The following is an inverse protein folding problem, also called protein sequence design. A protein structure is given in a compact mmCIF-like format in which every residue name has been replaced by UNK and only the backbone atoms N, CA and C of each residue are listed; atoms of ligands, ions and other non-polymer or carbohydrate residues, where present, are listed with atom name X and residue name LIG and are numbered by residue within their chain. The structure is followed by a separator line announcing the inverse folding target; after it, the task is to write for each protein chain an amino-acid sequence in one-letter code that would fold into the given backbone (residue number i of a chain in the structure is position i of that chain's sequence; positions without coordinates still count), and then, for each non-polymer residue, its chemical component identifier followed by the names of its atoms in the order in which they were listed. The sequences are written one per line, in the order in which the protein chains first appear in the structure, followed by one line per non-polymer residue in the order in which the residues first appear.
data_IF_633027642009
#
_entry.id   IF_633027642009
#
_cell.length_a   1.000
_cell.length_b   1.000
_cell.length_c   1.000
_cell.angle_alpha   90.00
_cell.angle_beta   90.00
_cell.angle_gamma   90.00
#
_symmetry.space_group_name_H-M   'P 1'
#
loop_
_entity.id
_entity.type
_entity.pdbx_description
1 polymer ?
#
# COMPACT_ATOMS: atom_id res chain seq x y z
N UNK A 1 2.94 -4.38 19.64
CA UNK A 1 2.05 -5.74 20.00
C UNK A 1 1.28 -6.02 20.84
N UNK A 2 1.88 -5.97 22.43
CA UNK A 2 1.39 -6.11 23.03
C UNK A 2 0.21 -5.04 24.01
N UNK A 3 0.58 -3.81 23.88
CA UNK A 3 -0.43 -2.88 23.75
C UNK A 3 -2.24 -3.24 23.09
N UNK A 4 -1.51 -3.92 21.56
CA UNK A 4 -3.10 -3.89 20.99
C UNK A 4 -3.45 -5.15 21.50
N UNK A 5 -3.16 -6.25 21.64
CA UNK A 5 -3.93 -7.54 22.06
C UNK A 5 -4.21 -6.98 23.77
N UNK A 6 -3.71 -6.28 24.24
CA UNK A 6 -4.24 -5.60 25.39
C UNK A 6 -5.71 -4.84 25.56
N UNK A 7 -5.78 -3.66 24.41
CA UNK A 7 -6.64 -3.25 24.01
C UNK A 7 -7.96 -4.32 23.36
N UNK A 8 -7.45 -5.47 22.37
CA UNK A 8 -8.17 -6.19 21.85
C UNK A 8 -8.96 -6.71 22.92
N UNK A 9 -8.49 -6.98 23.96
CA UNK A 9 -9.10 -7.95 25.20
C UNK A 9 -10.22 -7.03 25.92
N UNK A 10 -9.64 -5.81 26.11
CA UNK A 10 -10.61 -4.66 26.63
C UNK A 10 -11.45 -4.28 25.85
N UNK A 11 -11.85 -4.30 24.64
CA UNK A 11 -12.88 -3.83 23.79
C UNK A 11 -13.69 -5.36 23.80
N UNK A 12 -13.17 -6.27 23.85
CA UNK A 12 -14.08 -7.53 23.91
C UNK A 12 -14.96 -7.66 25.29
N UNK A 13 -14.11 -7.57 26.33
CA UNK A 13 -15.14 -7.53 27.52
C UNK A 13 -16.03 -6.55 27.69
N UNK A 14 -15.74 -5.27 27.24
CA UNK A 14 -16.77 -4.04 26.94
C UNK A 14 -17.84 -4.32 26.14
N UNK A 15 -18.11 -5.36 25.46
CA UNK A 15 -19.42 -5.54 24.88
C UNK A 15 -19.35 -4.34 23.77
N UNK A 16 -18.27 -3.55 22.99
CA UNK A 16 -18.55 -2.42 22.85
C UNK A 16 -18.13 -2.96 21.18
N UNK A 17 -19.08 -3.85 20.80
CA UNK A 17 -19.04 -4.62 19.54
C UNK A 17 -19.04 -3.48 18.57
N UNK A 18 -19.79 -2.22 18.24
CA UNK A 18 -19.95 -1.37 17.55
C UNK A 18 -19.09 -0.10 17.30
N UNK A 19 -18.32 0.00 17.98
CA UNK A 19 -16.94 0.63 17.57
C UNK A 19 -15.84 0.32 16.37
N UNK A 20 -16.38 0.59 15.43
CA UNK A 20 -15.69 0.48 13.87
C UNK A 20 -14.81 1.39 13.92
N UNK A 21 -13.69 1.06 14.45
CA UNK A 21 -12.53 1.41 14.60
C UNK A 21 -12.33 1.88 12.70
N UNK A 22 -12.91 3.25 12.11
CA UNK A 22 -12.51 3.36 10.53
C UNK A 22 -10.71 2.96 9.89
N UNK A 23 -10.70 1.77 9.35
CA UNK A 23 -8.96 1.66 9.02
C UNK A 23 -8.58 3.10 8.57
N UNK A 24 -8.93 3.72 7.78
CA UNK A 24 -8.64 5.39 7.37
C UNK A 24 -8.41 6.01 8.53
N UNK A 25 -8.52 5.96 9.10
CA UNK A 25 -8.46 7.16 10.73
C UNK A 25 -7.61 6.35 11.07
N UNK A 26 -7.21 4.92 11.64
CA UNK A 26 -6.13 4.52 11.91
C UNK A 26 -5.31 4.60 11.61
N UNK A 27 -4.84 4.49 9.88
CA UNK A 27 -4.09 4.97 9.24
C UNK A 27 -3.33 5.84 9.37
N UNK A 28 -4.32 7.26 8.80
CA UNK A 28 -4.05 8.25 9.20
C UNK A 28 -3.41 9.36 10.37
N UNK A 29 -3.59 8.31 11.80
CA UNK A 29 -3.39 8.94 12.90
C UNK A 29 -2.33 7.82 12.84
N UNK A 30 -1.86 6.53 12.95
CA UNK A 30 -0.56 5.85 12.93
C UNK A 30 0.21 6.16 11.89
N UNK A 31 0.33 6.29 10.69
CA UNK A 31 1.21 6.43 9.91
C UNK A 31 2.08 7.80 9.81
N UNK A 32 1.65 8.98 10.09
CA UNK A 32 2.71 10.05 10.49
C UNK A 32 3.34 9.65 11.42
N UNK A 33 3.23 9.02 12.55
CA UNK A 33 3.94 9.48 13.86
C UNK A 33 5.34 7.83 13.07
N UNK A 34 4.88 7.33 12.49
CA UNK A 34 5.70 6.12 12.08
C UNK A 34 6.79 6.33 11.23
N UNK A 35 6.23 7.08 10.28
CA UNK A 35 7.37 8.11 9.24
C UNK A 35 8.00 8.87 9.87
N UNK A 36 7.43 9.98 10.95
CA UNK A 36 8.11 10.99 11.08
C UNK A 36 9.30 10.10 12.51
N UNK A 37 9.25 9.34 12.96
CA UNK A 37 10.34 8.71 14.08
C UNK A 37 11.42 8.26 12.92
N UNK A 38 10.98 7.40 11.68
CA UNK A 38 12.13 7.01 10.64
C UNK A 38 12.30 7.68 9.96
N UNK A 39 11.89 8.94 10.07
CA UNK A 39 12.57 10.18 9.29
C UNK A 39 13.43 10.95 9.75
N UNK A 40 13.09 10.82 10.77
CA UNK A 40 13.77 11.46 11.99
C UNK A 40 15.57 10.76 12.58
N UNK A 41 15.52 9.58 12.46
CA UNK A 41 16.77 8.87 12.41
C UNK A 41 17.98 8.50 10.80
N UNK A 42 16.92 9.06 9.85
CA UNK A 42 17.44 9.03 8.39
C UNK A 42 18.75 10.48 8.38
N UNK A 43 19.68 10.15 7.98
CA UNK A 43 20.26 11.53 7.52
C UNK A 43 20.49 11.77 6.37
N UNK A 44 19.44 13.06 6.09
CA UNK A 44 19.17 14.04 4.83
C UNK A 44 20.10 14.08 3.80
N UNK A 45 20.68 14.23 3.93
CA UNK A 45 21.85 14.41 3.33
C UNK A 45 22.22 13.43 2.25
N UNK A 46 22.45 12.08 2.61
CA UNK A 46 22.28 10.86 1.83
C UNK A 46 21.42 10.20 1.20
N UNK A 47 19.89 10.84 1.53
CA UNK A 47 18.94 10.62 0.83
C UNK A 47 18.62 11.18 0.31
N UNK A 48 18.70 12.63 -0.20
CA UNK A 48 18.55 13.73 -1.31
C UNK A 48 19.82 13.40 -2.58
N UNK A 49 21.09 12.78 -2.13
CA UNK A 49 22.15 12.30 -3.06
C UNK A 49 21.58 10.97 -3.78
N UNK A 50 20.88 10.26 -3.65
CA UNK A 50 20.48 9.56 -4.14
C UNK A 50 19.11 9.39 -4.52
N UNK A 51 18.18 10.18 -4.32
CA UNK A 51 16.91 10.32 -4.69
C UNK A 51 16.87 9.61 -5.96
N UNK A 52 17.48 10.21 -7.09
CA UNK A 52 17.15 10.04 -8.46
C UNK A 52 17.12 8.17 -8.67
N UNK A 53 17.83 7.89 -8.13
CA UNK A 53 18.08 6.47 -7.84
C UNK A 53 16.80 5.41 -6.86
N UNK A 54 16.59 6.18 -5.88
CA UNK A 54 15.27 5.68 -5.32
C UNK A 54 14.33 6.06 -5.76
N UNK A 55 13.87 6.70 -6.61
CA UNK A 55 12.57 7.11 -7.77
C UNK A 55 12.94 6.43 -8.92
N UNK A 56 13.94 5.64 -9.41
CA UNK A 56 14.21 4.77 -10.69
C UNK A 56 14.07 3.93 -10.02
N UNK A 57 14.31 3.21 -8.99
CA UNK A 57 13.73 2.16 -8.48
C UNK A 57 12.19 1.55 -7.99
N UNK A 58 11.88 2.42 -8.01
CA UNK A 58 10.12 3.10 -7.36
C UNK A 58 9.16 2.58 -8.52
N UNK A 59 9.81 3.59 -9.28
CA UNK A 59 8.80 3.46 -10.18
C UNK A 59 9.07 2.17 -11.62
N UNK A 60 10.13 1.63 -11.43
CA UNK A 60 10.54 0.62 -12.16
C UNK A 60 9.84 -0.60 -11.76
N UNK A 61 9.94 -0.96 -10.49
CA UNK A 61 9.64 -1.72 -9.38
C UNK A 61 7.76 -1.88 -9.88
N UNK A 62 7.36 -0.84 -9.10
CA UNK A 62 6.19 -0.70 -9.36
C UNK A 62 5.31 -0.92 -10.71
N UNK A 63 6.25 -0.60 -11.92
CA UNK A 63 5.55 -0.58 -13.31
C UNK A 63 5.92 -2.19 -13.55
N UNK A 64 6.48 -2.51 -12.85
CA UNK A 64 6.83 -4.27 -13.67
C UNK A 64 5.77 -5.09 -12.45
N UNK A 65 6.33 -4.88 -11.20
CA UNK A 65 4.77 -5.34 -10.62
C UNK A 65 3.56 -5.58 -10.71
N UNK A 66 3.04 -3.96 -10.87
CA UNK A 66 1.79 -3.73 -11.95
C UNK A 66 1.55 -4.81 -13.37
N UNK A 67 2.32 -4.76 -14.03
CA UNK A 67 2.19 -5.31 -15.44
C UNK A 67 2.26 -7.12 -14.97
N UNK A 68 3.23 -7.62 -13.99
CA UNK A 68 3.12 -8.91 -13.86
C UNK A 68 2.07 -9.03 -13.23
N UNK A 69 1.43 -8.54 -12.17
CA UNK A 69 0.64 -9.05 -11.39
C UNK A 69 -0.82 -9.13 -12.09
N UNK A 70 -0.87 -7.62 -13.26
CA UNK A 70 -1.79 -7.55 -14.38
C UNK A 70 -2.10 -9.20 -15.19
N UNK A 71 -0.98 -9.02 -15.51
CA UNK A 71 -0.78 -10.22 -16.82
C UNK A 71 -1.47 -11.29 -15.89
N UNK A 72 -0.61 -11.63 -14.53
CA UNK A 72 -1.24 -13.13 -14.10
C UNK A 72 -2.32 -13.59 -13.36
N UNK A 73 -3.43 -11.96 -13.16
CA UNK A 73 -4.80 -12.12 -12.53
C UNK A 73 -5.55 -12.09 -14.58
N UNK A 74 -4.83 -11.41 -15.62
CA UNK A 74 -5.37 -11.55 -16.47
C UNK A 74 -5.80 -13.17 -17.25
N UNK A 75 -4.14 -13.70 -17.29
CA UNK A 75 -4.12 -15.08 -17.69
C UNK A 75 -4.73 -15.83 -16.65
N UNK A 76 -4.97 -15.55 -15.36
CA UNK A 76 -5.95 -16.55 -14.31
C UNK A 76 -7.47 -16.56 -14.71
N UNK A 77 -7.86 -15.39 -15.47
CA UNK A 77 -9.08 -14.82 -15.78
C UNK A 77 -9.55 -15.74 -17.01
N UNK A 78 -8.55 -16.14 -17.50
CA UNK A 78 -8.81 -16.78 -19.27
C UNK A 78 -8.79 -17.97 -19.18
N UNK A 79 -8.36 -18.25 -17.37
CA UNK A 79 -8.64 -20.24 -17.38
C UNK A 79 -10.14 -20.32 -16.53
N UNK A 80 -10.85 -21.29 -16.58
CA UNK A 80 -11.96 -21.37 -15.78
C UNK A 80 -12.28 -21.89 -14.58
N UNK A 81 -10.43 -21.42 -14.22
CA UNK A 81 -10.25 -21.23 -12.34
C UNK A 81 -11.27 -21.01 -12.00
N UNK A 82 -11.59 -19.17 -12.32
CA UNK A 82 -12.54 -17.90 -11.61
C UNK A 82 -14.30 -18.07 -12.09
N UNK A 83 -15.16 -17.94 -10.92
CA UNK A 83 -16.77 -18.34 -11.25
C UNK A 83 -17.38 -17.04 -11.37
N UNK A 84 -16.25 -15.82 -11.49
CA UNK A 84 -16.61 -14.74 -12.27
C UNK A 84 -15.77 -13.82 -13.27
N UNK A 85 -16.44 -13.08 -14.01
CA UNK A 85 -15.21 -12.38 -15.10
C UNK A 85 -15.11 -11.09 -14.28
N UNK A 86 -13.15 -11.11 -14.14
CA UNK A 86 -13.14 -9.38 -13.38
C UNK A 86 -12.98 -8.67 -14.70
N UNK A 87 -13.55 -7.27 -14.50
CA UNK A 87 -13.46 -6.41 -15.19
C UNK A 87 -11.74 -5.54 -15.15
N UNK A 88 -11.54 -4.82 -16.31
CA UNK A 88 -9.86 -5.03 -16.45
C UNK A 88 -9.41 -3.48 -15.44
N UNK A 89 -10.29 -2.66 -15.72
CA UNK A 89 -10.07 -2.06 -14.30
C UNK A 89 -10.20 -2.51 -12.94
N UNK A 90 -10.53 -3.81 -12.50
CA UNK A 90 -10.93 -4.27 -11.08
C UNK A 90 -9.22 -4.88 -11.22
N UNK A 91 -8.80 -6.05 -12.25
CA UNK A 91 -7.66 -6.53 -12.32
C UNK A 91 -6.38 -4.97 -12.20
N UNK A 92 -6.36 -4.37 -12.81
CA UNK A 92 -5.27 -3.12 -12.30
C UNK A 92 -5.36 -2.44 -11.27
N UNK A 93 -6.45 -2.17 -10.65
CA UNK A 93 -6.78 -1.76 -9.17
C UNK A 93 -6.14 -2.75 -8.54
N UNK A 94 -6.49 -4.08 -8.40
CA UNK A 94 -5.74 -4.82 -7.52
C UNK A 94 -4.20 -5.29 -7.46
N UNK A 95 -4.06 -4.83 -8.72
CA UNK A 95 -2.24 -5.02 -9.24
C UNK A 95 -1.76 -3.83 -8.88
N UNK A 96 -2.57 -3.00 -8.93
CA UNK A 96 -1.69 -1.75 -8.54
C UNK A 96 -1.56 -1.81 -6.58
N UNK A 97 -2.77 -1.97 -6.03
CA UNK A 97 -2.74 -2.26 -4.65
C UNK A 97 -2.15 -2.95 -4.32
N UNK A 98 -1.59 -4.25 -4.80
CA UNK A 98 -0.57 -5.39 -4.52
C UNK A 98 0.81 -4.97 -4.60
N UNK A 99 0.89 -3.84 -5.35
CA UNK A 99 2.26 -3.38 -6.30
C UNK A 99 3.07 -2.21 -5.01
N UNK A 100 2.02 -1.81 -4.26
CA UNK A 100 2.36 -1.55 -2.91
C UNK A 100 3.22 -2.70 -2.32
N UNK A 101 4.57 -2.71 -2.04
CA UNK A 101 5.26 -3.53 -0.93
C UNK A 101 5.47 -2.60 0.25
N UNK A 102 5.30 -3.14 1.47
CA UNK A 102 5.85 -2.84 2.84
C UNK A 102 6.97 -3.61 3.44
N UNK A 103 8.13 -2.67 3.16
CA UNK A 103 9.33 -3.15 3.59
C UNK A 103 10.09 -3.31 4.73
N UNK A 104 8.82 -2.78 6.08
CA UNK A 104 9.20 -2.46 7.32
C UNK A 104 9.59 -3.75 8.17
N UNK A 105 9.13 -4.98 8.07
CA UNK A 105 9.89 -5.77 8.48
C UNK A 105 11.60 -6.22 7.77
N UNK A 106 11.57 -6.18 6.35
CA UNK A 106 12.67 -5.77 6.13
C UNK A 106 13.77 -4.64 7.06
N UNK A 107 13.34 -3.84 6.73
CA UNK A 107 13.92 -3.18 7.37
C UNK A 107 14.74 -2.67 8.86
N UNK A 108 13.64 -3.44 10.07
CA UNK A 108 13.91 -3.79 10.79
C UNK A 108 14.85 -5.26 11.43
N UNK A 109 15.09 -6.00 10.35
CA UNK A 109 15.88 -7.00 10.27
C UNK A 109 17.30 -6.20 9.85
N UNK A 110 17.45 -5.04 8.81
CA UNK A 110 18.40 -4.30 8.30
C UNK A 110 19.51 -3.60 9.23
N UNK A 111 18.14 -2.73 10.69
CA UNK A 111 18.29 -2.17 11.50
C UNK A 111 19.62 -3.31 12.63
N UNK A 112 18.86 -4.16 13.06
CA UNK A 112 19.29 -5.38 13.73
C UNK A 112 20.73 -5.58 13.45
N UNK A 113 20.76 -5.72 12.19
CA UNK A 113 22.42 -6.21 11.44
C UNK A 113 23.34 -5.25 11.07
N UNK A 114 23.10 -3.73 11.58
CA UNK A 114 23.95 -2.56 11.06
C UNK A 114 24.26 -2.98 9.66
N UNK A 115 23.11 -2.76 8.63
CA UNK A 115 23.28 -2.46 7.41
C UNK A 115 23.90 -1.34 6.91
N UNK A 116 24.31 -0.81 6.01
CA UNK A 116 25.29 0.58 5.38
C UNK A 116 23.66 1.53 5.68
N UNK A 117 23.55 2.15 6.29
CA UNK A 117 22.41 3.42 5.87
C UNK A 117 21.94 3.56 4.54
N UNK A 118 23.08 3.73 3.86
CA UNK A 118 22.64 4.20 2.19
C UNK A 118 21.59 2.98 1.60
N UNK A 119 21.44 2.03 2.42
CA UNK A 119 20.82 0.69 1.63
C UNK A 119 19.14 0.79 2.32
N UNK A 120 19.42 0.84 3.62
CA UNK A 120 18.07 1.75 4.74
C UNK A 120 17.11 2.71 3.68
N UNK A 121 18.33 3.82 3.38
CA UNK A 121 17.32 4.79 3.04
C UNK A 121 16.85 4.57 1.50
N UNK A 122 17.66 3.87 1.05
CA UNK A 122 16.89 3.59 -0.53
C UNK A 122 15.53 2.68 -0.61
N UNK A 123 15.63 1.31 0.23
CA UNK A 123 14.49 0.91 0.13
C UNK A 123 13.46 1.57 1.17
N UNK A 124 13.37 2.51 2.25
CA UNK A 124 12.57 2.79 2.59
C UNK A 124 12.30 3.73 1.83
N UNK A 125 12.63 4.64 0.78
CA UNK A 125 12.53 5.64 -0.02
C UNK A 125 11.48 5.19 -1.31
N UNK A 126 11.83 3.87 -1.60
CA UNK A 126 11.71 3.44 -3.07
C UNK A 126 9.74 3.10 -2.08
N UNK A 127 9.82 2.27 -1.18
CA UNK A 127 8.12 2.08 -0.44
C UNK A 127 7.66 3.01 -0.62
N UNK A 128 7.83 4.08 0.33
CA UNK A 128 7.24 5.40 0.40
C UNK A 128 6.97 5.97 -0.80
N UNK A 129 7.82 5.91 -1.99
CA UNK A 129 7.02 6.45 -3.49
C UNK A 129 5.90 5.38 -3.65
N UNK A 130 6.30 3.95 -3.88
CA UNK A 130 5.52 3.46 -3.99
C UNK A 130 3.82 3.24 -3.42
N UNK A 131 3.95 3.22 -1.81
CA UNK A 131 2.88 3.41 -1.58
C UNK A 131 2.49 4.55 -1.85
N UNK A 132 2.34 5.57 -2.16
CA UNK A 132 1.82 6.85 -2.29
C UNK A 132 1.35 6.83 -4.19
N UNK A 133 2.47 6.20 -4.79
CA UNK A 133 1.89 5.70 -6.55
C UNK A 133 0.71 4.57 -6.23
N UNK A 134 0.55 3.56 -5.56
CA UNK A 134 -0.58 3.07 -5.21
C UNK A 134 -1.62 3.73 -4.83
N UNK A 135 -1.96 4.29 -3.50
CA UNK A 135 -3.00 4.75 -3.44
C UNK A 135 -3.51 6.11 -4.08
N UNK A 136 -2.62 6.32 -4.69
CA UNK A 136 -3.17 7.60 -6.04
C UNK A 136 -3.71 7.23 -7.30
N UNK A 137 -3.09 5.65 -7.97
CA UNK A 137 -3.50 4.57 -8.67
C UNK A 137 -5.09 4.16 -8.14
N UNK A 138 -5.43 3.67 -7.06
CA UNK A 138 -6.47 3.40 -6.57
C UNK A 138 -7.76 4.73 -6.31
N UNK A 139 -7.24 5.77 -5.81
CA UNK A 139 -8.09 7.12 -6.21
C UNK A 139 -8.75 6.93 -7.46
N UNK A 140 -7.77 7.29 -8.31
CA UNK A 140 -8.52 7.14 -9.97
C UNK A 140 -8.98 6.21 -10.68
N UNK A 141 -8.77 4.98 -10.40
CA UNK A 141 -9.73 3.92 -10.28
C UNK A 141 -10.98 3.92 -10.12
N UNK A 142 -10.92 4.11 -8.83
CA UNK A 142 -12.86 4.30 -7.82
C UNK A 142 -13.11 5.49 -8.34
N UNK A 143 -12.57 6.69 -8.61
CA UNK A 143 -12.80 7.66 -9.27
C UNK A 143 -13.63 7.52 -10.87
N UNK A 144 -13.04 6.52 -11.85
CA UNK A 144 -13.37 5.85 -13.01
C UNK A 144 -14.52 5.43 -12.72
N UNK A 145 -14.66 4.20 -11.66
CA UNK A 145 -15.62 3.31 -11.78
C UNK A 145 -16.66 4.20 -11.20
N UNK A 146 -16.63 4.84 -10.05
CA UNK A 146 -18.05 5.86 -10.02
C UNK A 146 -18.57 6.35 -10.65
N UNK A 147 -17.98 7.12 -11.67
CA UNK A 147 -18.33 8.40 -13.11
C UNK A 147 -19.03 7.35 -13.56
N UNK A 148 -18.83 5.81 -14.53
CA UNK A 148 -19.00 5.34 -15.07
C UNK A 148 -20.14 4.70 -14.34
N UNK A 149 -20.59 4.01 -13.40
CA UNK A 149 -21.93 3.34 -12.41
C UNK A 149 -22.87 4.45 -12.58
N UNK A 150 -22.08 5.64 -11.81
CA UNK A 150 -23.48 6.65 -11.13
C UNK A 150 -24.34 6.98 -11.81
N UNK A 151 -24.18 7.23 -13.21
CA UNK A 151 -25.33 7.50 -14.19
C UNK A 151 -26.42 6.16 -14.30
N UNK A 152 -25.54 5.07 -14.47
CA UNK A 152 -26.25 3.85 -14.78
C UNK A 152 -27.60 3.52 -13.83
N UNK A 153 -26.70 3.78 -12.02
CA UNK A 153 -27.87 3.37 -11.32
C UNK A 153 -28.60 4.68 -11.44
N UNK A 154 -28.97 5.84 -11.69
CA UNK A 154 -29.55 6.93 -11.94
C UNK A 154 -31.07 6.46 -12.42
N UNK A 155 -30.30 5.92 -13.78
CA UNK A 155 -31.05 5.68 -14.84
C UNK A 155 -32.06 4.32 -14.78
N UNK A 156 -31.59 3.59 -13.31
CA UNK A 156 -32.47 2.25 -13.07
C UNK A 156 -33.73 2.99 -12.12
N UNK A 157 -33.86 4.00 -11.83
CA UNK A 157 -35.23 4.49 -11.15
C UNK A 157 -35.90 5.48 -12.05
#
# INVERSE_FOLDING_TARGET
MLIGVIIGIVLYAANLRHFSIDAHLFFFYMIPPIILDAGFFIPNRTFFDNIGTILLYAIVGTILNTFLLGFSLWGVSLTSAMPFRLDVMQILTFAALMSAVDPMSVLAIFDDAHVTECLYIIVFGESLVNNGIAVVCCMNMSFSYDKQYLPVVRNLH
#
